data_IF_397365723560
#
_entry.id   IF_397365723560
#
_cell.length_a   1.000
_cell.length_b   1.000
_cell.length_c   1.000
_cell.angle_alpha   90.00
_cell.angle_beta   90.00
_cell.angle_gamma   90.00
#
_symmetry.space_group_name_H-M   'P 1'
#
loop_
_entity.id
_entity.type
_entity.pdbx_description
1 polymer ?
#
# COMPACT_ATOMS: atom_id res chain seq x y z
N UNK A 1 10.44 6.30 16.51
CA UNK A 1 10.38 7.12 17.89
C UNK A 1 11.96 7.19 18.18
N UNK A 2 12.81 6.49 18.09
CA UNK A 2 14.34 6.62 18.69
C UNK A 2 15.14 7.66 17.79
N UNK A 3 15.05 7.83 16.68
CA UNK A 3 15.80 8.24 15.84
C UNK A 3 16.71 7.74 15.12
N UNK A 4 17.10 6.68 15.45
CA UNK A 4 17.79 5.81 15.12
C UNK A 4 18.02 4.96 13.49
N UNK A 5 16.62 5.46 13.14
CA UNK A 5 16.38 4.77 11.59
C UNK A 5 15.69 6.26 11.01
N UNK A 6 16.54 6.37 10.01
CA UNK A 6 16.87 7.31 8.89
C UNK A 6 15.58 7.18 7.43
N UNK A 7 15.39 6.04 7.12
CA UNK A 7 14.62 5.53 6.20
C UNK A 7 13.66 4.41 6.05
N UNK A 8 12.27 4.22 6.02
CA UNK A 8 11.63 3.14 6.39
C UNK A 8 11.08 2.75 5.05
N UNK A 9 10.60 1.52 4.80
CA UNK A 9 9.49 1.23 3.91
C UNK A 9 8.02 1.38 4.53
N UNK A 10 7.12 2.25 3.86
CA UNK A 10 6.07 2.01 4.68
C UNK A 10 4.61 2.74 3.69
N UNK A 11 3.21 2.67 4.19
CA UNK A 11 2.29 3.50 2.96
C UNK A 11 1.97 4.61 3.57
N UNK A 12 1.50 5.25 2.52
CA UNK A 12 0.58 6.59 2.71
C UNK A 12 -0.05 6.86 3.91
N UNK A 13 -0.75 5.48 4.48
CA UNK A 13 -1.22 5.28 6.17
C UNK A 13 -0.34 6.24 7.29
N UNK A 14 0.82 6.34 6.88
CA UNK A 14 1.58 6.49 8.15
C UNK A 14 2.44 8.14 7.64
N UNK A 15 2.27 8.59 6.98
CA UNK A 15 2.49 10.36 6.44
C UNK A 15 2.51 10.96 7.57
N UNK A 16 0.71 10.96 8.18
CA UNK A 16 0.72 12.00 9.04
C UNK A 16 1.45 11.94 10.32
N UNK A 17 1.47 10.32 10.41
CA UNK A 17 2.24 9.70 11.47
C UNK A 17 4.37 10.25 11.43
N UNK A 18 4.33 10.35 10.45
CA UNK A 18 5.89 10.46 10.26
C UNK A 18 5.80 11.74 10.05
N UNK A 19 5.29 12.90 9.64
CA UNK A 19 5.02 14.59 10.06
C UNK A 19 4.97 14.94 10.90
N UNK A 20 3.83 14.10 11.99
CA UNK A 20 4.45 14.52 13.23
C UNK A 20 5.13 14.63 13.98
N UNK A 21 6.79 13.57 13.51
CA UNK A 21 7.45 13.31 14.22
C UNK A 21 8.91 14.50 13.63
N UNK A 22 8.92 14.37 11.99
CA UNK A 22 9.74 15.31 11.91
C UNK A 22 9.39 16.63 10.82
N UNK A 23 7.75 16.89 11.00
CA UNK A 23 7.60 18.37 10.73
C UNK A 23 7.95 18.25 8.65
N UNK A 24 8.37 19.51 8.59
CA UNK A 24 8.59 19.78 7.68
C UNK A 24 10.09 19.24 6.78
N UNK A 25 10.55 18.47 7.69
CA UNK A 25 11.84 17.45 7.45
C UNK A 25 11.52 16.14 6.90
N UNK A 26 10.37 15.81 6.62
CA UNK A 26 9.72 14.94 6.67
C UNK A 26 9.98 14.40 5.02
N UNK A 27 10.78 13.23 4.51
CA UNK A 27 10.06 13.20 2.90
C UNK A 27 10.32 11.90 2.51
N UNK A 28 9.59 11.78 0.97
CA UNK A 28 8.75 10.47 0.40
C UNK A 28 9.45 10.21 -0.74
N UNK A 29 9.84 8.99 -1.02
CA UNK A 29 10.25 8.71 -2.66
C UNK A 29 9.59 6.87 -2.86
N UNK A 30 10.19 7.16 -4.01
CA UNK A 30 9.42 5.76 -4.28
C UNK A 30 10.23 4.92 -4.01
N UNK A 31 10.13 3.26 -3.98
CA UNK A 31 10.94 2.14 -3.84
C UNK A 31 12.04 2.10 -4.09
N UNK A 32 12.95 2.17 -3.49
CA UNK A 32 14.65 1.89 -4.09
C UNK A 32 14.79 1.00 -5.24
N UNK A 33 15.87 0.98 -6.05
CA UNK A 33 16.24 -0.61 -6.79
C UNK A 33 17.27 -1.66 -5.98
N UNK A 34 16.97 -2.22 -6.31
CA UNK A 34 18.01 -3.78 -5.93
C UNK A 34 18.73 -4.42 -7.37
N UNK A 35 19.71 -4.75 -6.74
CA UNK A 35 20.67 -5.41 -7.93
C UNK A 35 20.70 -7.13 -8.12
N UNK A 36 20.40 -7.46 -8.85
CA UNK A 36 19.78 -9.08 -8.94
C UNK A 36 20.57 -9.38 -10.41
N UNK A 37 21.82 -10.62 -10.29
CA UNK A 37 22.34 -10.82 -11.13
C UNK A 37 23.33 -9.68 -11.99
N UNK A 38 23.61 -9.13 -11.33
CA UNK A 38 24.60 -7.53 -12.29
C UNK A 38 23.46 -6.56 -12.60
N UNK A 39 22.24 -6.95 -12.83
CA UNK A 39 21.12 -6.18 -12.74
C UNK A 39 20.49 -5.11 -12.12
N UNK A 40 20.54 -3.69 -11.95
CA UNK A 40 19.26 -2.91 -11.25
C UNK A 40 18.19 -2.99 -11.87
N UNK A 41 17.41 -3.76 -10.59
CA UNK A 41 16.23 -3.33 -10.55
C UNK A 41 15.15 -2.81 -9.99
N UNK A 42 14.16 -2.19 -10.31
CA UNK A 42 12.97 -1.29 -9.81
C UNK A 42 12.51 -2.06 -8.90
N UNK A 43 11.96 -1.76 -7.43
CA UNK A 43 11.41 -2.81 -6.16
C UNK A 43 10.31 -2.49 -6.77
N UNK A 44 9.09 -3.43 -6.74
CA UNK A 44 7.90 -3.66 -7.24
C UNK A 44 6.87 -3.25 -6.16
N UNK A 45 5.93 -2.93 -6.32
CA UNK A 45 4.77 -2.89 -5.18
C UNK A 45 3.35 -3.58 -5.53
N UNK A 46 2.69 -3.55 -4.26
CA UNK A 46 1.15 -3.64 -4.95
C UNK A 46 0.29 -2.27 -5.15
N UNK A 47 -0.45 -2.01 -6.05
CA UNK A 47 -1.07 -1.45 -6.09
C UNK A 47 -2.75 -1.64 -5.90
N UNK A 48 -3.68 -0.65 -5.34
CA UNK A 48 -5.15 -0.94 -5.14
C UNK A 48 -5.71 0.12 -4.48
N UNK A 49 -7.05 0.29 -5.10
CA UNK A 49 -8.12 1.17 -4.51
C UNK A 49 -8.84 1.07 -3.14
N UNK A 50 -8.99 2.21 -2.41
CA UNK A 50 -10.31 2.00 -1.41
C UNK A 50 -11.39 2.09 -2.49
N UNK A 51 -12.08 1.01 -2.33
CA UNK A 51 -13.62 1.19 -2.50
C UNK A 51 -14.83 1.18 -1.60
N UNK A 52 -15.85 1.75 -2.37
CA UNK A 52 -17.48 1.82 -1.35
C UNK A 52 -18.26 0.33 -1.84
N UNK A 53 -18.52 -0.49 -2.04
CA UNK A 53 -18.88 -1.55 -2.66
C UNK A 53 -20.98 -1.43 -1.51
N UNK A 54 -21.64 -1.54 -2.55
CA UNK A 54 -23.17 -1.45 -2.03
C UNK A 54 -23.97 -3.20 -2.25
N UNK A 55 -23.90 -3.76 -0.92
CA UNK A 55 -24.41 -4.97 -1.05
C UNK A 55 -25.73 -5.06 -2.00
N UNK A 56 -25.59 -6.32 -2.59
CA UNK A 56 -26.70 -6.41 -4.23
C UNK A 56 -28.32 -7.20 -3.19
N UNK A 57 -28.20 -7.42 -2.04
CA UNK A 57 -29.23 -7.56 -1.12
C UNK A 57 -30.15 -6.69 -0.19
N UNK A 58 -29.43 -5.25 -0.08
CA UNK A 58 -29.55 -4.81 0.48
C UNK A 58 -31.21 -4.20 0.40
N UNK A 59 -31.95 -3.77 0.70
CA UNK A 59 -33.54 -3.57 0.85
C UNK A 59 -33.70 -2.12 0.29
N UNK A 60 -32.31 -1.54 0.88
CA UNK A 60 -32.25 0.18 0.61
C UNK A 60 -31.11 0.33 -0.39
N UNK A 61 -31.40 -0.34 -1.73
CA UNK A 61 -30.16 -0.26 -2.34
C UNK A 61 -30.35 1.21 -3.07
N UNK A 62 -30.96 1.87 -3.17
CA UNK A 62 -30.63 3.26 -4.08
C UNK A 62 -30.64 3.81 -2.93
N UNK A 63 -30.88 3.95 -1.26
CA UNK A 63 -30.08 4.93 -0.45
C UNK A 63 -28.35 4.56 -0.44
N UNK A 64 -28.26 3.65 -0.42
CA UNK A 64 -26.89 2.57 -0.54
C UNK A 64 -26.28 2.99 -1.49
N UNK A 65 -26.52 3.14 -2.52
CA UNK A 65 -25.74 3.75 -4.09
C UNK A 65 -25.54 5.02 -3.56
N UNK A 66 -26.47 5.81 -3.54
CA UNK A 66 -26.29 7.43 -3.36
C UNK A 66 -25.14 7.71 -1.91
N UNK A 67 -25.07 6.62 -0.68
CA UNK A 67 -24.32 7.33 -0.16
C UNK A 67 -22.99 6.75 -0.56
N UNK A 68 -22.87 5.64 -1.68
CA UNK A 68 -21.36 5.17 -1.86
C UNK A 68 -20.90 6.17 -2.94
N UNK A 69 -22.27 7.13 -3.69
CA UNK A 69 -21.50 7.89 -4.65
C UNK A 69 -21.60 9.23 -3.80
N UNK A 70 -21.82 9.91 -3.00
CA UNK A 70 -22.13 10.85 -1.81
C UNK A 70 -20.39 10.42 -0.99
N UNK A 71 -19.73 9.30 -0.40
CA UNK A 71 -18.79 9.20 0.23
C UNK A 71 -17.61 9.29 -1.12
N UNK A 72 -17.89 9.23 -2.41
CA UNK A 72 -16.27 8.99 -3.44
C UNK A 72 -16.67 10.30 -4.05
N UNK A 73 -17.75 11.11 -4.01
CA UNK A 73 -17.37 12.04 -5.02
C UNK A 73 -16.57 13.21 -4.75
N UNK A 74 -16.54 14.04 -5.74
CA UNK A 74 -15.39 15.10 -5.74
C UNK A 74 -15.03 15.85 -4.26
N UNK A 75 -15.95 16.41 -3.99
CA UNK A 75 -15.95 17.69 -2.74
C UNK A 75 -15.26 16.47 -1.49
N UNK A 76 -16.26 15.28 -1.24
CA UNK A 76 -15.36 14.25 0.01
C UNK A 76 -14.08 14.16 0.05
N UNK A 77 -13.24 13.73 -1.56
CA UNK A 77 -12.39 13.17 -1.67
C UNK A 77 -11.44 14.65 -1.68
N UNK A 78 -11.80 15.54 -1.69
CA UNK A 78 -10.93 17.08 -1.42
C UNK A 78 -10.76 17.03 0.10
N UNK A 79 -11.99 16.82 0.66
CA UNK A 79 -12.16 16.84 2.27
C UNK A 79 -11.45 15.64 2.86
N UNK A 80 -11.19 14.73 2.26
CA UNK A 80 -10.35 13.61 3.14
C UNK A 80 -8.90 13.52 2.54
N UNK A 81 -8.68 14.06 1.30
CA UNK A 81 -7.47 14.49 1.18
C UNK A 81 -6.74 16.14 2.11
N UNK A 82 -7.62 16.82 2.58
CA UNK A 82 -7.28 18.01 3.41
C UNK A 82 -7.24 17.26 4.96
N UNK A 83 -8.08 16.39 5.08
CA UNK A 83 -8.15 16.24 6.74
C UNK A 83 -7.21 14.81 7.24
N UNK A 84 -6.58 14.02 5.80
CA UNK A 84 -6.19 12.85 6.05
C UNK A 84 -4.98 13.07 4.88
N UNK A 85 -4.87 14.00 4.36
CA UNK A 85 -3.18 13.53 3.41
C UNK A 85 -3.67 12.10 2.69
N UNK A 86 -4.71 11.44 2.76
CA UNK A 86 -4.99 10.62 1.63
C UNK A 86 -5.06 11.16 -0.09
N UNK A 87 -4.69 10.78 -0.91
CA UNK A 87 -4.50 10.59 -2.44
C UNK A 87 -6.07 10.24 -2.69
N UNK A 88 -6.43 11.46 -3.79
CA UNK A 88 -7.36 10.92 -4.42
C UNK A 88 -7.69 10.06 -5.81
N UNK A 89 -8.47 9.94 -5.73
CA UNK A 89 -9.15 9.00 -7.29
C UNK A 89 -9.92 9.83 -8.48
N UNK A 90 -10.10 10.97 -7.90
CA UNK A 90 -10.85 11.87 -8.62
C UNK A 90 -9.77 12.79 -9.46
N UNK A 91 -9.47 12.20 -10.94
CA UNK A 91 -8.89 13.19 -11.15
C UNK A 91 -8.85 14.71 -11.19
N UNK A 92 -9.54 15.26 -11.24
CA UNK A 92 -9.42 16.85 -10.86
C UNK A 92 -9.07 16.82 -9.97
N UNK A 93 -9.23 16.40 -8.67
CA UNK A 93 -8.31 16.66 -7.18
C UNK A 93 -7.30 16.48 -7.33
N UNK A 94 -6.90 15.25 -8.17
CA UNK A 94 -5.41 14.63 -8.40
C UNK A 94 -4.39 15.69 -9.07
N UNK A 95 -4.93 16.08 -9.63
CA UNK A 95 -4.67 17.31 -10.59
C UNK A 95 -4.29 18.59 -10.33
N UNK A 96 -4.63 18.81 -8.65
CA UNK A 96 -4.60 20.12 -7.92
C UNK A 96 -3.31 20.20 -7.60
N UNK A 97 -2.85 21.83 -7.45
CA UNK A 97 -1.33 22.21 -7.02
C UNK A 97 -0.84 21.41 -5.26
N UNK A 98 -2.70 21.84 -4.91
CA UNK A 98 -2.16 20.95 -3.49
C UNK A 98 -1.92 19.53 -3.32
N UNK A 99 -2.54 18.46 -4.00
CA UNK A 99 -1.99 17.42 -4.18
C UNK A 99 -0.89 16.96 -4.46
N UNK A 100 0.04 17.80 -6.06
CA UNK A 100 1.59 17.77 -6.33
C UNK A 100 2.42 17.92 -5.44
N UNK A 101 2.10 18.40 -4.62
CA UNK A 101 3.07 19.11 -3.55
C UNK A 101 3.20 17.85 -2.66
N UNK A 102 2.00 17.32 -2.42
CA UNK A 102 2.66 16.20 -1.27
C UNK A 102 4.07 14.67 -1.60
N UNK A 103 4.57 14.86 -0.78
CA UNK A 103 5.96 14.34 -1.37
C UNK A 103 5.34 12.53 -1.58
N UNK A 104 4.68 12.50 -0.64
CA UNK A 104 4.04 10.89 0.02
C UNK A 104 3.28 10.13 -1.65
N UNK A 105 2.41 11.21 -1.84
CA UNK A 105 1.26 11.37 -2.98
C UNK A 105 2.11 11.10 -4.38
N UNK A 106 3.61 12.12 -4.30
CA UNK A 106 4.53 11.82 -5.76
C UNK A 106 4.87 10.46 -5.86
N UNK A 107 5.51 10.51 -4.33
CA UNK A 107 6.15 8.50 -4.46
C UNK A 107 4.88 8.00 -4.68
N UNK A 108 3.91 7.75 -4.49
CA UNK A 108 3.15 6.81 -5.22
C UNK A 108 2.38 6.23 -6.27
N UNK A 109 2.65 7.86 -7.01
CA UNK A 109 2.16 8.29 -8.74
C UNK A 109 3.54 7.59 -9.27
N UNK A 110 4.76 8.08 -8.91
CA UNK A 110 5.64 7.15 -9.56
C UNK A 110 6.35 5.82 -9.26
N UNK A 111 5.74 5.32 -7.87
CA UNK A 111 6.23 3.69 -7.68
C UNK A 111 4.65 2.85 -8.54
N UNK A 112 3.58 3.68 -8.55
CA UNK A 112 2.52 2.96 -9.50
C UNK A 112 2.79 2.46 -10.99
N UNK A 113 3.81 3.04 -11.76
CA UNK A 113 4.66 2.68 -12.80
C UNK A 113 4.85 0.78 -12.60
N UNK A 114 5.32 0.88 -11.51
CA UNK A 114 6.20 -0.61 -11.16
C UNK A 114 5.41 -1.27 -10.09
N UNK A 115 3.70 -0.69 -10.22
CA UNK A 115 3.23 -1.95 -9.48
C UNK A 115 2.04 -2.60 -9.78
N UNK A 116 1.61 -3.91 -9.54
CA UNK A 116 0.91 -4.96 -9.64
C UNK A 116 -0.37 -5.01 -9.04
N UNK A 117 -1.46 -4.92 -9.55
CA UNK A 117 -2.93 -4.94 -8.68
C UNK A 117 -3.05 -6.27 -8.04
N UNK A 118 -3.23 -5.63 -6.52
CA UNK A 118 -2.72 -6.61 -5.91
C UNK A 118 -4.52 -7.76 -5.98
N UNK A 119 -4.45 -9.24 -5.80
CA UNK A 119 -5.41 -10.19 -6.53
C UNK A 119 -5.26 -11.35 -5.96
N UNK A 120 -5.03 -10.66 -4.24
CA UNK A 120 -4.65 -11.78 -3.26
C UNK A 120 -5.76 -11.17 -1.98
N UNK A 121 -5.94 -12.53 -1.22
CA UNK A 121 -6.88 -12.07 -0.16
C UNK A 121 -6.00 -12.24 1.18
N UNK A 122 -6.53 -11.61 2.46
CA UNK A 122 -5.41 -11.42 3.56
C UNK A 122 -4.54 -12.78 3.85
N UNK A 123 -5.22 -13.63 3.73
CA UNK A 123 -4.34 -14.68 4.65
C UNK A 123 -2.91 -14.81 3.48
N UNK A 124 -2.49 -14.18 2.51
CA UNK A 124 -1.55 -13.50 1.63
C UNK A 124 -0.78 -12.88 2.40
N UNK A 125 -0.73 -11.93 3.36
CA UNK A 125 0.78 -11.27 4.27
C UNK A 125 0.71 -12.30 5.04
N UNK A 126 -0.15 -13.34 5.84
CA UNK A 126 0.60 -14.19 6.98
C UNK A 126 1.51 -14.76 5.97
N UNK A 127 1.64 -15.35 4.97
CA UNK A 127 2.67 -16.64 4.63
C UNK A 127 4.07 -15.44 4.32
N UNK A 128 3.40 -14.19 3.57
CA UNK A 128 5.08 -13.21 3.62
C UNK A 128 5.42 -13.22 5.20
N UNK A 129 4.79 -12.88 6.38
CA UNK A 129 5.49 -12.25 7.40
C UNK A 129 6.37 -13.58 8.19
N UNK A 130 5.55 -14.98 7.69
CA UNK A 130 6.23 -15.98 8.36
C UNK A 130 7.10 -16.19 7.59
N UNK A 131 7.63 -15.75 6.18
CA UNK A 131 8.48 -16.06 5.72
C UNK A 131 9.96 -15.11 6.08
N UNK A 132 9.35 -13.40 6.29
CA UNK A 132 10.11 -12.66 6.49
C UNK A 132 10.54 -12.45 7.98
N UNK A 133 9.73 -13.23 9.13
CA UNK A 133 10.35 -12.95 10.15
C UNK A 133 11.21 -14.40 10.07
N UNK A 134 10.86 -15.42 9.11
CA UNK A 134 12.26 -17.07 9.12
C UNK A 134 13.50 -16.57 8.70
N UNK A 135 13.51 -15.22 7.98
CA UNK A 135 14.97 -14.95 7.27
C UNK A 135 15.52 -13.90 8.26
N UNK A 136 14.59 -13.26 9.27
CA UNK A 136 15.12 -11.96 9.72
C UNK A 136 15.82 -13.05 11.07
N UNK A 137 14.67 -13.82 11.84
CA UNK A 137 15.68 -14.30 12.63
C UNK A 137 16.56 -15.67 12.35
N UNK A 138 17.07 -15.53 11.33
CA UNK A 138 18.30 -17.03 10.66
C UNK A 138 18.19 -18.10 11.06
N UNK A 139 16.07 -18.23 11.55
CA UNK A 139 16.03 -19.70 12.75
C UNK A 139 15.23 -20.38 11.08
N UNK A 140 15.77 -21.35 10.59
CA UNK A 140 15.52 -22.09 9.65
C UNK A 140 14.82 -23.52 9.99
N UNK A 141 14.64 -23.69 11.54
CA UNK A 141 14.38 -25.22 11.99
C UNK A 141 14.69 -26.07 11.31
N UNK A 142 15.98 -26.16 10.70
CA UNK A 142 16.56 -27.18 9.58
C UNK A 142 16.16 -27.02 8.54
N UNK A 143 15.27 -26.21 7.92
CA UNK A 143 14.59 -25.99 6.63
C UNK A 143 15.85 -25.44 5.38
N UNK A 144 16.26 -26.61 4.39
CA UNK A 144 16.40 -25.44 3.48
C UNK A 144 15.74 -24.41 2.79
N UNK A 145 16.43 -23.04 2.26
CA UNK A 145 16.31 -22.44 1.31
C UNK A 145 15.49 -22.40 0.39
N UNK A 146 15.35 -23.57 -0.20
CA UNK A 146 14.18 -23.99 -1.18
C UNK A 146 13.13 -24.58 -0.19
N UNK A 147 12.71 -24.89 0.54
CA UNK A 147 11.97 -25.57 1.66
C UNK A 147 10.90 -24.18 1.93
N UNK A 148 11.87 -23.11 2.61
CA UNK A 148 11.72 -22.20 3.04
C UNK A 148 10.91 -21.44 1.80
N UNK A 149 11.31 -21.33 0.94
CA UNK A 149 10.54 -20.82 -0.63
C UNK A 149 9.33 -21.32 -1.05
N UNK A 150 9.50 -22.69 -1.01
CA UNK A 150 8.26 -24.01 -1.12
C UNK A 150 6.92 -23.62 -0.26
N UNK A 151 7.48 -22.93 1.63
CA UNK A 151 6.41 -22.97 2.44
C UNK A 151 5.42 -21.41 1.98
N UNK A 152 6.46 -20.34 1.83
CA UNK A 152 5.50 -19.25 1.33
C UNK A 152 5.07 -19.30 -0.12
N UNK A 153 5.60 -20.06 -1.17
CA UNK A 153 4.38 -20.47 -2.35
C UNK A 153 3.69 -20.89 -2.01
N UNK A 154 3.33 -22.18 -1.27
CA UNK A 154 2.38 -23.24 -0.99
C UNK A 154 1.27 -22.33 -0.19
N UNK A 155 2.10 -21.15 1.18
CA UNK A 155 0.74 -20.54 1.75
C UNK A 155 0.08 -19.53 1.25
N UNK A 156 0.70 -18.84 0.18
CA UNK A 156 0.26 -17.95 -0.75
C UNK A 156 -0.69 -18.31 -1.99
N UNK A 157 -0.57 -19.43 -2.49
CA UNK A 157 -0.86 -20.65 -3.39
C UNK A 157 -2.76 -21.15 -2.57
N UNK A 158 -2.64 -21.66 -1.37
CA UNK A 158 -3.38 -21.90 -0.71
C UNK A 158 -4.34 -20.88 -0.17
N UNK A 159 -3.77 -19.33 -0.13
CA UNK A 159 -4.46 -18.36 0.31
C UNK A 159 -5.32 -17.64 -1.05
N UNK A 160 -5.00 -18.33 -2.02
CA UNK A 160 -5.73 -17.61 -3.41
C UNK A 160 -6.87 -17.46 -3.64
N UNK A 161 -8.05 -16.85 -3.49
CA UNK A 161 -9.56 -16.82 -3.62
C UNK A 161 -9.37 -17.30 -5.21
N UNK A 162 -10.21 -18.75 -5.11
CA UNK A 162 -10.79 -19.36 -6.54
C UNK A 162 -11.77 -18.36 -7.06
#
# INVERSE_FOLDING_TARGET
KSGDVIAGISGVWDVMNVKAIYGENYGACKLPTYTVAGKEVQMSSFTGYKMMGVNAYSENRDWACRLADWMTNEDNQKLRFKERNQGPSNINVAASDEVKKVPAIQAVIEQSKYGTLQRVGNSFWDACKDFGDTILSGTNNGMTDQEIMDKLVNGITASTIK
#
